data_IF_530048219770
#
_entry.id   IF_530048219770
#
_cell.length_a   1.000
_cell.length_b   1.000
_cell.length_c   1.000
_cell.angle_alpha   90.00
_cell.angle_beta   90.00
_cell.angle_gamma   90.00
#
_symmetry.space_group_name_H-M   'P 1'
#
loop_
_entity.id
_entity.type
_entity.pdbx_description
1 polymer ?
#
# COMPACT_ATOMS: atom_id res chain seq x y z
N UNK A 1 -14.01 -1.80 5.28
CA UNK A 1 -14.94 -3.11 4.37
C UNK A 1 -15.97 -3.89 5.82
N UNK A 2 -16.64 -3.55 6.50
CA UNK A 2 -16.95 -4.52 7.31
C UNK A 2 -18.35 -5.01 7.24
N UNK A 3 -18.66 -4.84 6.12
CA UNK A 3 -20.05 -5.13 5.57
C UNK A 3 -19.97 -4.88 4.14
N UNK A 4 -20.32 -5.88 3.09
CA UNK A 4 -20.37 -5.84 1.76
C UNK A 4 -21.86 -5.32 1.51
N UNK A 5 -22.18 -4.55 0.51
CA UNK A 5 -23.33 -4.23 -0.43
C UNK A 5 -23.33 -4.33 -1.99
N UNK A 6 -24.48 -5.32 -2.00
CA UNK A 6 -24.79 -5.25 -3.94
C UNK A 6 -25.91 -4.32 -3.80
N UNK A 7 -25.40 -3.52 -4.57
CA UNK A 7 -25.84 -2.29 -5.30
C UNK A 7 -26.18 -2.47 -6.76
N UNK A 8 -27.46 -2.29 -7.16
CA UNK A 8 -28.29 -2.42 -8.37
C UNK A 8 -28.86 -0.75 -8.47
N UNK A 9 -28.65 -0.54 -9.59
CA UNK A 9 -28.76 1.04 -10.28
C UNK A 9 -29.73 0.58 -11.43
N UNK A 10 -31.23 1.81 -11.78
CA UNK A 10 -32.12 1.74 -12.51
C UNK A 10 -31.86 2.31 -13.53
N UNK A 11 -30.82 3.15 -13.20
CA UNK A 11 -30.31 4.15 -14.42
C UNK A 11 -29.54 3.88 -15.54
N UNK A 12 -29.37 4.46 -16.78
CA UNK A 12 -28.53 4.41 -17.75
C UNK A 12 -27.62 5.67 -17.85
N UNK A 13 -26.34 5.55 -18.39
CA UNK A 13 -25.48 4.44 -18.09
C UNK A 13 -25.15 4.28 -16.90
N UNK A 14 -24.98 2.77 -16.21
CA UNK A 14 -25.21 2.18 -14.74
C UNK A 14 -22.86 2.61 -14.74
N UNK A 15 -22.82 3.66 -13.91
CA UNK A 15 -21.27 4.15 -13.69
C UNK A 15 -20.94 3.79 -12.35
N UNK A 16 -19.88 2.60 -12.30
CA UNK A 16 -18.89 2.53 -11.07
C UNK A 16 -17.61 2.66 -10.97
N UNK A 17 -17.24 3.04 -9.84
CA UNK A 17 -15.53 3.20 -9.79
C UNK A 17 -15.28 2.01 -9.23
N UNK A 18 -14.06 1.46 -9.78
CA UNK A 18 -13.71 0.84 -9.54
C UNK A 18 -11.97 0.86 -8.36
N UNK A 19 -11.68 0.04 -7.62
CA UNK A 19 -10.15 0.66 -6.61
C UNK A 19 -9.28 0.22 -7.67
N UNK A 20 -8.13 0.58 -8.05
CA UNK A 20 -7.23 0.72 -8.16
C UNK A 20 -6.73 -1.05 -7.94
N UNK A 21 -5.98 -2.09 -8.75
CA UNK A 21 -5.04 -3.20 -8.62
C UNK A 21 -6.24 -4.13 -7.90
N UNK A 22 -7.75 -3.76 -7.52
CA UNK A 22 -8.86 -4.97 -7.32
C UNK A 22 -9.07 -5.88 -8.59
N UNK A 23 -8.93 -5.72 -9.83
CA UNK A 23 -8.71 -6.73 -10.84
C UNK A 23 -7.42 -7.06 -11.44
N UNK A 24 -7.63 -8.12 -11.84
CA UNK A 24 -6.32 -9.19 -12.98
C UNK A 24 -6.35 -8.24 -14.30
N UNK A 25 -5.20 -7.48 -14.80
CA UNK A 25 -5.33 -7.28 -16.28
C UNK A 25 -5.51 -8.43 -17.35
N UNK A 26 -5.96 -8.47 -18.05
CA UNK A 26 -5.80 -9.94 -19.39
C UNK A 26 -4.63 -9.86 -19.84
N UNK A 27 -4.17 -11.02 -20.19
CA UNK A 27 -2.96 -11.43 -20.95
C UNK A 27 -2.96 -10.28 -22.49
N UNK A 28 -1.95 -9.53 -22.84
CA UNK A 28 -1.35 -9.04 -23.91
C UNK A 28 -1.74 -9.94 -25.48
N UNK A 29 -2.78 -9.57 -26.22
CA UNK A 29 -3.03 -10.21 -27.13
C UNK A 29 -2.73 -9.44 -28.13
N UNK A 30 -2.06 -9.01 -29.35
CA UNK A 30 -1.83 -8.49 -30.46
C UNK A 30 -2.26 -8.79 -31.49
N UNK A 31 -3.48 -10.07 -31.37
CA UNK A 31 -4.05 -10.26 -32.57
C UNK A 31 -5.48 -9.37 -32.13
N UNK A 32 -6.16 -8.70 -31.31
CA UNK A 32 -6.95 -7.89 -31.01
C UNK A 32 -6.97 -7.31 -32.08
N UNK A 33 -8.49 -6.54 -33.01
CA UNK A 33 -8.52 -5.32 -32.74
C UNK A 33 -9.76 -4.43 -32.45
N UNK A 34 -9.61 -3.29 -32.79
CA UNK A 34 -11.09 -2.35 -32.02
C UNK A 34 -11.07 -1.18 -33.01
N UNK A 35 -12.00 -0.52 -32.93
CA UNK A 35 -13.08 0.42 -33.68
C UNK A 35 -11.89 1.56 -33.05
N UNK A 36 -11.39 2.81 -33.39
CA UNK A 36 -11.17 3.54 -32.64
C UNK A 36 -12.03 4.94 -33.60
N UNK A 37 -13.09 5.24 -32.00
CA UNK A 37 -13.78 6.51 -32.46
C UNK A 37 -13.44 7.55 -31.98
N UNK A 38 -12.69 8.91 -32.72
CA UNK A 38 -12.43 10.25 -32.09
C UNK A 38 -14.03 10.90 -31.79
N UNK A 39 -14.03 11.30 -30.63
CA UNK A 39 -15.01 12.39 -29.72
C UNK A 39 -14.41 13.81 -29.90
N UNK A 40 -14.96 14.44 -30.31
CA UNK A 40 -14.54 16.07 -29.78
C UNK A 40 -15.14 16.50 -29.02
N UNK A 41 -14.28 16.77 -28.41
CA UNK A 41 -14.93 17.38 -26.17
C UNK A 41 -14.69 18.91 -26.97
N UNK A 42 -16.11 19.66 -27.70
CA UNK A 42 -16.26 20.89 -27.65
C UNK A 42 -16.78 21.11 -26.21
N UNK A 43 -15.80 21.64 -25.21
CA UNK A 43 -15.46 22.42 -24.19
C UNK A 43 -15.30 23.46 -24.50
N UNK A 44 -16.49 24.25 -24.08
CA UNK A 44 -16.48 25.61 -23.31
C UNK A 44 -15.19 25.88 -22.04
N UNK A 45 -14.36 26.23 -22.62
CA UNK A 45 -12.93 26.23 -21.20
C UNK A 45 -13.59 27.64 -20.36
N UNK A 46 -14.46 28.70 -20.46
CA UNK A 46 -15.21 29.62 -19.80
C UNK A 46 -16.43 28.84 -18.86
N UNK A 47 -16.51 27.03 -18.86
CA UNK A 47 -17.45 26.15 -17.46
C UNK A 47 -16.30 25.71 -16.18
N UNK A 48 -14.93 26.25 -16.88
CA UNK A 48 -14.16 25.14 -16.19
C UNK A 48 -13.53 26.48 -14.75
N UNK A 49 -14.55 26.18 -13.84
CA UNK A 49 -13.98 27.06 -12.79
C UNK A 49 -12.97 26.72 -11.46
N UNK A 50 -11.65 25.71 -12.06
CA UNK A 50 -10.58 25.20 -11.56
C UNK A 50 -9.36 25.88 -12.54
N UNK A 51 -8.47 26.18 -12.01
CA UNK A 51 -6.75 26.63 -13.02
C UNK A 51 -5.87 26.00 -11.73
N UNK A 52 -5.39 25.02 -12.60
CA UNK A 52 -4.30 24.68 -12.29
C UNK A 52 -2.89 25.51 -12.14
N UNK A 53 -2.78 26.36 -10.92
CA UNK A 53 -1.59 27.37 -10.71
C UNK A 53 -0.46 27.11 -11.19
N UNK A 54 -0.10 25.55 -10.82
CA UNK A 54 1.49 25.14 -10.80
C UNK A 54 1.79 23.80 -10.75
N UNK A 55 2.17 22.79 -10.88
CA UNK A 55 2.25 21.16 -10.54
C UNK A 55 3.91 21.27 -10.04
N UNK A 56 3.56 20.64 -8.74
CA UNK A 56 5.21 20.24 -7.85
C UNK A 56 5.36 18.80 -8.05
N UNK A 57 6.26 18.66 -9.36
CA UNK A 57 6.99 17.43 -9.25
C UNK A 57 7.66 16.99 -7.76
N UNK A 58 6.83 16.05 -7.23
CA UNK A 58 7.83 15.20 -6.31
C UNK A 58 8.80 13.98 -6.47
N UNK A 59 9.81 14.73 -6.41
CA UNK A 59 11.13 13.59 -6.45
C UNK A 59 11.24 12.38 -5.52
N UNK A 60 10.61 10.95 -6.24
CA UNK A 60 10.35 10.33 -5.53
C UNK A 60 12.04 9.20 -5.92
N UNK A 61 12.30 9.17 -4.98
CA UNK A 61 14.12 8.50 -4.46
C UNK A 61 12.76 7.09 -4.42
N UNK A 62 13.60 6.18 -5.09
CA UNK A 62 12.97 4.96 -5.04
C UNK A 62 12.06 4.50 -5.65
N UNK A 63 10.76 3.37 -5.39
CA UNK A 63 9.90 2.77 -5.40
C UNK A 63 8.74 3.56 -4.91
N UNK A 64 7.26 4.35 -5.56
CA UNK A 64 6.39 4.55 -4.84
C UNK A 64 5.59 3.26 -3.81
N UNK A 65 5.36 3.79 -3.16
CA UNK A 65 4.64 3.30 -2.53
C UNK A 65 3.27 2.75 -2.59
N UNK A 66 2.36 3.50 -3.82
CA UNK A 66 1.61 2.93 -4.72
C UNK A 66 1.55 1.45 -5.38
N UNK A 67 2.52 1.52 -6.14
CA UNK A 67 2.79 0.88 -6.98
C UNK A 67 4.12 -0.45 -6.68
N UNK A 68 4.59 -0.34 -5.38
CA UNK A 68 5.33 -1.29 -5.37
C UNK A 68 4.33 -3.03 -5.15
N UNK A 69 5.18 -3.77 -5.31
CA UNK A 69 5.00 -5.22 -5.37
C UNK A 69 5.42 -5.69 -3.81
N UNK A 70 5.93 -5.26 -3.28
CA UNK A 70 6.07 -5.59 -2.22
C UNK A 70 6.68 -4.54 -1.22
N UNK A 71 5.58 -4.51 -0.26
CA UNK A 71 5.67 -3.25 1.13
C UNK A 71 6.18 -3.57 2.51
N UNK A 72 7.12 -3.28 3.18
CA UNK A 72 7.38 -3.54 4.38
C UNK A 72 6.92 -2.01 5.47
N UNK A 73 6.32 -2.38 6.15
CA UNK A 73 5.60 -1.41 6.59
C UNK A 73 5.75 -1.16 8.40
N UNK A 74 6.38 -0.21 8.93
CA UNK A 74 6.66 -0.02 10.36
C UNK A 74 5.43 0.70 10.81
N UNK A 75 5.20 -0.30 12.46
CA UNK A 75 4.38 0.77 13.37
C UNK A 75 4.95 1.37 14.47
N UNK A 76 4.06 1.75 15.42
CA UNK A 76 4.38 2.33 16.49
C UNK A 76 5.33 1.04 17.16
N UNK A 77 5.22 0.23 17.63
CA UNK A 77 5.70 -0.88 17.78
C UNK A 77 7.50 -0.82 17.59
N UNK A 78 8.16 -0.59 16.29
CA UNK A 78 9.28 0.02 15.66
C UNK A 78 10.03 0.97 16.39
N UNK A 79 9.54 2.14 17.45
CA UNK A 79 10.08 2.72 18.30
C UNK A 79 11.06 3.38 17.81
N UNK A 80 11.53 3.46 16.79
CA UNK A 80 12.56 4.74 16.51
C UNK A 80 12.56 4.53 14.94
N UNK A 81 13.89 5.80 14.17
CA UNK A 81 14.32 6.09 12.84
C UNK A 81 14.76 4.89 12.67
N UNK A 82 15.90 4.73 13.86
CA UNK A 82 17.04 3.09 13.39
C UNK A 82 16.51 1.64 13.60
N UNK A 83 15.17 1.97 14.01
CA UNK A 83 14.32 0.37 13.58
C UNK A 83 13.96 0.09 12.04
N UNK A 84 13.65 1.89 11.34
CA UNK A 84 13.18 1.97 10.08
C UNK A 84 14.52 1.96 9.14
N UNK A 85 15.49 1.59 9.53
CA UNK A 85 16.71 1.55 8.70
C UNK A 85 16.76 0.12 8.57
N UNK A 86 16.51 -0.77 9.45
CA UNK A 86 16.32 -2.08 9.35
C UNK A 86 15.38 -2.68 7.95
N UNK A 87 13.95 -2.04 8.45
CA UNK A 87 13.02 -2.33 7.50
C UNK A 87 13.29 -1.61 5.77
N UNK A 88 14.30 -0.41 5.70
CA UNK A 88 14.36 0.08 4.18
C UNK A 88 15.83 -1.31 3.80
N UNK A 89 16.41 -1.97 4.80
CA UNK A 89 17.34 -2.78 4.32
C UNK A 89 16.90 -3.84 3.41
N UNK A 90 15.67 -4.78 4.79
CA UNK A 90 14.69 -5.70 4.17
C UNK A 90 14.60 -5.05 2.52
N UNK A 91 13.65 -3.79 2.76
CA UNK A 91 12.77 -3.43 1.50
C UNK A 91 13.66 -3.46 0.00
N UNK A 92 15.03 -3.01 0.54
CA UNK A 92 15.98 -3.19 -0.54
C UNK A 92 16.39 -4.34 -1.54
N UNK A 93 16.39 -5.30 -0.27
CA UNK A 93 16.83 -6.92 -1.04
C UNK A 93 15.45 -7.32 -1.31
N UNK A 94 14.06 -7.37 -0.91
CA UNK A 94 12.81 -7.48 -1.71
C UNK A 94 12.66 -6.39 -2.90
N UNK A 95 13.46 -5.79 -3.02
CA UNK A 95 13.05 -4.48 -4.37
C UNK A 95 11.51 -3.50 -3.70
N UNK A 96 11.52 -3.65 -2.67
CA UNK A 96 10.15 -2.99 -2.29
C UNK A 96 10.13 -1.62 -2.02
N UNK A 97 8.95 -1.14 -0.81
CA UNK A 97 8.95 0.01 -0.23
C UNK A 97 8.59 0.10 1.06
N UNK A 98 8.76 1.57 1.34
CA UNK A 98 8.63 1.13 3.32
C UNK A 98 7.78 2.21 2.91
N UNK A 99 6.74 1.63 4.24
CA UNK A 99 5.56 2.62 4.62
C UNK A 99 5.34 2.35 5.90
N UNK A 100 4.41 3.25 6.42
CA UNK A 100 4.39 3.80 7.93
C UNK A 100 3.18 3.58 8.47
N UNK A 101 2.52 3.51 9.56
CA UNK A 101 1.30 4.15 10.37
C UNK A 101 1.45 5.78 10.54
N UNK A 102 0.10 6.23 10.57
CA UNK A 102 0.03 7.85 11.52
C UNK A 102 1.00 7.26 12.53
N UNK A 103 0.92 6.88 13.60
CA UNK A 103 2.01 7.04 14.85
C UNK A 103 3.49 7.37 14.60
N UNK A 104 3.94 6.65 13.89
CA UNK A 104 5.43 6.27 12.80
C UNK A 104 5.45 7.80 12.76
N UNK A 105 4.64 7.84 12.02
CA UNK A 105 5.19 9.15 11.34
C UNK A 105 5.57 10.54 11.80
N UNK A 106 3.76 10.72 12.98
CA UNK A 106 3.46 11.86 13.68
C UNK A 106 5.00 11.36 14.86
N UNK A 107 5.53 10.43 14.82
CA UNK A 107 6.75 10.30 15.64
C UNK A 107 8.23 11.10 15.05
N UNK A 108 7.54 11.26 14.17
CA UNK A 108 9.13 11.48 12.89
C UNK A 108 10.06 10.67 12.54
N UNK A 109 9.69 9.36 12.51
CA UNK A 109 10.41 8.07 12.15
C UNK A 109 10.05 7.53 10.75
N UNK A 110 9.49 8.48 10.18
CA UNK A 110 9.23 7.83 8.75
C UNK A 110 8.19 9.53 7.81
N UNK A 111 8.73 9.90 6.99
CA UNK A 111 8.07 10.81 6.37
C UNK A 111 6.29 10.61 5.93
N UNK A 112 5.33 11.47 6.19
CA UNK A 112 4.16 11.46 5.94
C UNK A 112 3.91 10.97 4.60
N UNK A 113 4.35 11.37 3.77
CA UNK A 113 3.86 10.88 2.53
C UNK A 113 4.39 9.04 2.67
N UNK A 114 4.65 8.84 3.17
CA UNK A 114 5.06 7.11 3.52
C UNK A 114 3.93 6.46 4.11
N UNK A 115 2.99 7.14 4.78
CA UNK A 115 1.92 6.78 5.56
C UNK A 115 1.06 6.13 4.72
N UNK A 116 0.61 4.76 5.19
CA UNK A 116 -0.58 4.07 4.54
C UNK A 116 -1.86 4.32 6.14
N UNK A 117 -2.66 4.47 5.32
CA UNK A 117 -4.19 4.67 5.77
C UNK A 117 -4.95 4.74 5.08
N UNK A 118 -6.47 4.96 5.43
CA UNK A 118 -7.81 5.17 5.00
C UNK A 118 -7.82 6.82 5.14
N UNK A 119 -6.71 7.76 4.91
CA UNK A 119 -6.73 9.14 4.70
C UNK A 119 -5.57 9.33 4.41
N UNK A 120 -4.96 8.24 3.81
CA UNK A 120 -3.10 8.23 3.46
C UNK A 120 -3.24 7.26 2.24
N UNK A 121 -1.78 6.64 1.84
CA UNK A 121 -1.93 6.25 0.92
C UNK A 121 -2.58 4.77 0.76
N UNK A 122 -3.03 4.42 -0.38
CA UNK A 122 -3.97 3.14 -0.09
C UNK A 122 -2.55 2.16 -1.27
N UNK A 123 -2.55 1.28 -0.72
CA UNK A 123 -1.67 0.34 -1.55
C UNK A 123 -1.81 -1.24 -1.61
N UNK A 124 -2.01 -1.80 -2.48
CA UNK A 124 -2.07 -3.34 -2.86
C UNK A 124 -1.34 -3.83 -3.21
N UNK A 125 0.19 -4.26 -2.83
CA UNK A 125 1.28 -4.95 -2.95
C UNK A 125 0.62 -6.50 -3.41
N UNK A 126 1.65 -7.20 -3.26
CA UNK A 126 1.48 -8.81 -3.37
C UNK A 126 2.41 -9.06 -2.44
N UNK A 127 2.95 -8.36 -1.46
CA UNK A 127 3.48 -8.79 -0.40
C UNK A 127 3.55 -7.36 0.65
N UNK A 128 2.85 -7.81 2.14
CA UNK A 128 2.66 -6.87 2.98
C UNK A 128 3.52 -7.19 4.15
N UNK A 129 4.63 -6.46 4.33
CA UNK A 129 5.11 -7.38 5.84
C UNK A 129 4.74 -5.87 6.85
N UNK A 130 4.16 -6.27 7.83
CA UNK A 130 4.03 -5.35 9.04
C UNK A 130 4.43 -5.61 10.03
N UNK A 131 5.66 -4.64 10.84
CA UNK A 131 6.85 -5.18 11.77
C UNK A 131 5.71 -3.41 12.58
N UNK A 132 5.75 -4.43 14.26
CA UNK A 132 5.34 -3.59 15.18
C UNK A 132 3.94 -2.61 14.76
N UNK A 133 3.06 -3.42 14.10
CA UNK A 133 1.42 -2.75 13.95
C UNK A 133 0.98 -3.41 14.23
N UNK A 134 -0.25 -2.66 15.06
CA UNK A 134 -1.29 -3.24 16.10
C UNK A 134 -2.72 -3.79 15.54
N UNK A 135 -2.68 -3.36 14.02
CA UNK A 135 -3.86 -3.40 13.19
C UNK A 135 -5.04 -2.73 13.16
N UNK A 136 -5.41 -1.22 13.55
CA UNK A 136 -5.96 -0.49 13.64
C UNK A 136 -6.97 -0.79 12.24
N UNK A 137 -8.27 -0.29 12.34
CA UNK A 137 -8.81 -0.49 10.91
C UNK A 137 -8.68 0.82 9.98
N UNK A 138 -8.34 2.37 10.70
CA UNK A 138 -7.88 2.73 9.98
C UNK A 138 -6.42 2.27 8.99
N UNK A 139 -5.40 1.92 9.33
CA UNK A 139 -4.07 1.22 9.07
C UNK A 139 -4.85 0.35 7.92
N UNK A 140 -5.76 -0.45 8.53
CA UNK A 140 -5.60 -1.79 7.40
C UNK A 140 -6.91 -1.24 6.35
N UNK A 141 -7.47 -0.21 6.39
CA UNK A 141 -8.17 0.26 5.22
C UNK A 141 -7.22 0.58 3.76
N UNK A 142 -5.93 0.80 4.41
CA UNK A 142 -5.31 1.39 3.53
C UNK A 142 -4.43 0.22 2.71
N UNK A 143 -4.18 -1.05 3.66
CA UNK A 143 -3.23 -1.91 2.87
C UNK A 143 -3.96 -3.50 3.23
N UNK A 144 -5.59 -3.21 3.84
CA UNK A 144 -5.61 -5.08 3.53
C UNK A 144 -5.98 -5.17 2.11
N UNK A 145 -5.67 -4.67 0.72
CA UNK A 145 -6.11 -4.84 -0.25
C UNK A 145 -4.54 -6.22 -0.16
N UNK A 146 -3.59 -5.71 0.15
CA UNK A 146 -2.73 -6.83 0.02
C UNK A 146 -3.07 -8.39 -0.47
N UNK A 147 -2.06 -9.04 -1.41
CA UNK A 147 -2.57 -10.47 -1.09
C UNK A 147 -1.42 -11.45 -0.44
N UNK A 148 -0.86 -10.98 0.27
CA UNK A 148 -0.27 -11.52 1.31
C UNK A 148 0.08 -10.54 2.59
N UNK A 149 -0.13 -10.90 3.77
CA UNK A 149 0.14 -10.22 4.94
C UNK A 149 1.04 -11.14 5.77
N UNK A 150 2.09 -10.45 6.27
CA UNK A 150 3.21 -11.66 6.95
C UNK A 150 2.73 -10.20 8.46
N UNK A 151 2.86 -10.65 9.45
CA UNK A 151 3.09 -9.86 10.56
C UNK A 151 4.05 -10.37 11.86
N UNK A 152 4.47 -9.43 12.40
CA UNK A 152 5.59 -9.43 13.29
C UNK A 152 5.08 -9.05 14.69
N UNK A 153 4.75 -9.10 15.73
CA UNK A 153 4.22 -8.53 17.11
C UNK A 153 4.15 -9.39 18.06
N UNK A 154 4.70 -8.29 19.34
CA UNK A 154 5.28 -8.74 20.70
C UNK A 154 3.90 -9.63 21.54
N UNK A 155 2.85 -8.39 20.75
CA UNK A 155 1.82 -8.89 21.68
C UNK A 155 0.91 -9.83 20.49
N UNK A 156 0.20 -11.05 21.32
CA UNK A 156 -0.82 -12.28 20.54
C UNK A 156 -1.25 -11.79 20.20
N UNK A 157 -2.21 -11.22 20.86
CA UNK A 157 -3.56 -10.42 20.79
C UNK A 157 -3.61 -9.17 19.69
N UNK A 158 -2.96 -8.66 19.40
CA UNK A 158 -2.87 -7.71 18.45
C UNK A 158 -3.85 -8.24 17.09
N UNK A 159 -4.49 -7.04 16.95
CA UNK A 159 -5.71 -6.99 15.69
C UNK A 159 -4.75 -7.19 14.19
N UNK A 160 -3.69 -6.99 13.69
CA UNK A 160 -3.36 -7.29 12.92
C UNK A 160 -3.17 -8.84 12.53
N UNK A 161 -3.11 -9.64 13.71
CA UNK A 161 -3.27 -11.15 13.37
C UNK A 161 -4.27 -11.56 12.63
N UNK A 162 -5.60 -10.95 12.78
CA UNK A 162 -7.27 -11.16 12.58
C UNK A 162 -6.71 -11.18 10.80
N UNK A 163 -5.80 -10.22 9.61
CA UNK A 163 -5.56 -10.05 8.72
C UNK A 163 -4.62 -10.64 8.05
N UNK A 164 -3.89 -11.32 9.34
CA UNK A 164 -2.41 -11.73 8.62
C UNK A 164 -2.35 -13.10 7.83
N UNK A 165 -2.04 -13.61 7.05
CA UNK A 165 -1.64 -14.67 6.56
C UNK A 165 -0.74 -15.71 7.14
N UNK A 166 0.31 -14.93 7.86
CA UNK A 166 1.31 -15.41 8.72
C UNK A 166 1.47 -14.34 9.75
N UNK A 167 1.88 -15.49 10.77
CA UNK A 167 2.14 -14.43 12.17
C UNK A 167 2.77 -14.85 13.13
N UNK A 168 4.46 -13.67 13.25
CA UNK A 168 5.37 -14.45 14.47
C UNK A 168 4.69 -13.52 15.90
N UNK A 169 4.69 -14.14 16.52
CA UNK A 169 4.19 -13.65 17.86
C UNK A 169 5.48 -13.52 18.62
N UNK A 170 6.72 -12.07 18.75
CA UNK A 170 8.04 -11.76 19.38
C UNK A 170 8.32 -10.41 18.81
N UNK A 171 9.65 -10.35 19.42
CA UNK A 171 10.19 -8.74 19.50
C UNK A 171 10.85 -8.94 17.90
N UNK A 172 10.12 -7.92 17.15
CA UNK A 172 10.90 -7.50 15.82
C UNK A 172 12.53 -7.69 15.86
N UNK A 173 13.08 -6.90 16.99
CA UNK A 173 14.52 -6.48 17.01
C UNK A 173 15.39 -7.99 17.19
N UNK A 174 14.55 -9.27 17.85
CA UNK A 174 15.16 -10.67 17.40
C UNK A 174 14.99 -11.53 16.15
N UNK A 175 13.25 -11.37 15.75
CA UNK A 175 12.92 -11.68 14.53
C UNK A 175 13.35 -11.29 13.43
N UNK A 176 13.86 -9.59 13.18
CA UNK A 176 14.03 -9.22 11.58
C UNK A 176 15.24 -9.18 11.13
N UNK A 177 16.50 -9.26 12.28
CA UNK A 177 17.54 -9.57 11.82
C UNK A 177 17.81 -10.97 11.10
N UNK A 178 17.31 -11.95 11.75
CA UNK A 178 17.54 -13.21 11.42
C UNK A 178 16.30 -13.87 9.96
N UNK A 179 15.59 -13.12 9.73
CA UNK A 179 14.65 -12.92 8.56
C UNK A 179 15.01 -12.56 7.59
N UNK A 180 16.00 -11.26 8.02
CA UNK A 180 17.15 -10.80 6.75
C UNK A 180 18.00 -11.28 6.36
N UNK A 181 18.73 -11.83 7.05
CA UNK A 181 19.99 -13.11 7.39
C UNK A 181 19.11 -14.38 5.77
N UNK A 182 18.32 -14.57 6.68
CA UNK A 182 17.55 -16.05 5.86
C UNK A 182 17.00 -15.30 4.57
N UNK A 183 16.75 -14.22 4.47
CA UNK A 183 16.25 -13.69 2.43
C UNK A 183 16.89 -13.30 2.27
N UNK A 184 18.62 -12.39 2.69
CA UNK A 184 19.42 -12.59 1.47
C UNK A 184 20.07 -14.08 1.26
N UNK A 185 19.98 -15.52 2.19
CA UNK A 185 20.91 -16.24 1.91
C UNK A 185 20.03 -16.77 0.29
N UNK A 186 18.28 -16.68 0.64
CA UNK A 186 17.31 -17.07 -0.65
C UNK A 186 17.68 -16.29 -1.91
N UNK A 187 17.70 -14.87 -1.69
CA UNK A 187 18.10 -14.15 -2.73
C UNK A 187 19.22 -13.82 -3.12
N UNK A 188 19.99 -14.22 -3.15
CA UNK A 188 21.47 -13.81 -3.19
C UNK A 188 22.13 -15.28 -4.32
#
# INVERSE_FOLDING_TARGET
GNAQGIFVTGTDPQIVTVRAKSMTPLEKDDSRNAEVVNIAADLDVSMVRTKVIGKVKEDVEGIKLEDAVVVIAGGRGVGSDAGFKQLEELAAILKGAVGGTRPACDAGWIPDKAQIGLTAKIVSPELYIAVGISGASQHMAGCSGAKTIVAVNKDPEANIFRMAHYGVVGDWKTVLPSFISKVKELTS
#
